data_IF_117645270484
#
_entry.id   IF_117645270484
#
_cell.length_a   1.000
_cell.length_b   1.000
_cell.length_c   1.000
_cell.angle_alpha   90.00
_cell.angle_beta   90.00
_cell.angle_gamma   90.00
#
_symmetry.space_group_name_H-M   'P 1'
#
loop_
_entity.id
_entity.type
_entity.pdbx_description
1 polymer ?
#
# COMPACT_ATOMS: atom_id res chain seq x y z
N UNK A 1 -18.50 66.17 -30.11
CA UNK A 1 -18.01 64.79 -30.06
C UNK A 1 -17.62 64.09 -29.24
N UNK A 2 -18.29 63.83 -28.37
CA UNK A 2 -17.39 63.36 -26.76
C UNK A 2 -17.17 61.97 -26.77
N UNK A 3 -15.81 61.03 -26.66
CA UNK A 3 -15.54 59.84 -26.99
C UNK A 3 -15.19 59.38 -25.52
N UNK A 4 -16.32 59.03 -24.54
CA UNK A 4 -16.20 58.14 -23.64
C UNK A 4 -15.48 56.90 -23.84
N UNK A 5 -14.12 56.30 -22.46
CA UNK A 5 -13.85 55.32 -22.68
C UNK A 5 -13.96 54.91 -21.47
N UNK A 6 -14.82 53.63 -21.68
CA UNK A 6 -15.13 52.58 -20.62
C UNK A 6 -14.33 51.36 -20.29
N UNK A 7 -13.21 52.00 -19.30
CA UNK A 7 -12.47 50.69 -18.82
C UNK A 7 -13.21 49.79 -18.45
N UNK A 8 -13.13 48.84 -18.88
CA UNK A 8 -13.63 47.41 -18.03
C UNK A 8 -12.77 47.11 -17.17
N UNK A 9 -12.66 47.15 -16.10
CA UNK A 9 -11.95 45.81 -14.93
C UNK A 9 -12.59 44.78 -15.04
N UNK A 10 -11.80 43.80 -15.52
CA UNK A 10 -12.00 42.44 -15.04
C UNK A 10 -11.45 41.81 -13.90
N UNK A 11 -12.28 41.97 -12.82
CA UNK A 11 -12.25 41.10 -11.28
C UNK A 11 -11.69 39.60 -12.02
N UNK A 12 -11.12 39.07 -11.75
CA UNK A 12 -10.52 37.72 -12.16
C UNK A 12 -10.33 36.96 -10.54
N UNK A 13 -12.15 36.08 -10.42
CA UNK A 13 -12.32 35.60 -8.95
C UNK A 13 -11.28 34.59 -8.97
N UNK A 14 -10.39 34.64 -8.27
CA UNK A 14 -9.60 33.29 -8.01
C UNK A 14 -10.80 32.49 -7.17
N UNK A 15 -11.34 31.52 -7.89
CA UNK A 15 -12.13 30.46 -7.22
C UNK A 15 -11.21 29.13 -6.56
N UNK A 16 -11.15 29.33 -5.46
CA UNK A 16 -9.90 28.01 -4.43
C UNK A 16 -11.14 26.94 -4.56
N UNK A 17 -10.24 25.98 -5.23
CA UNK A 17 -11.02 24.81 -5.65
C UNK A 17 -11.06 23.89 -4.46
N UNK A 18 -12.14 24.05 -3.01
CA UNK A 18 -11.93 23.09 -2.41
C UNK A 18 -11.94 21.56 -2.78
N UNK A 19 -10.62 20.91 -2.15
CA UNK A 19 -10.27 19.58 -2.37
C UNK A 19 -11.69 19.23 -2.40
N UNK A 20 -12.18 17.63 -3.22
CA UNK A 20 -13.14 16.71 -3.26
C UNK A 20 -13.16 16.34 -2.26
N UNK A 21 -14.48 15.81 -0.96
CA UNK A 21 -14.76 15.22 0.06
C UNK A 21 -14.12 13.38 -0.64
N UNK A 22 -13.30 12.59 -0.27
CA UNK A 22 -13.53 11.12 -1.16
C UNK A 22 -12.37 10.26 -0.02
N UNK A 23 -12.73 9.15 -0.01
CA UNK A 23 -12.31 8.27 0.86
C UNK A 23 -12.00 6.89 0.01
N UNK A 24 -10.17 6.03 0.36
CA UNK A 24 -10.19 4.91 0.17
C UNK A 24 -10.17 3.70 1.20
N UNK A 25 -9.76 2.61 0.71
CA UNK A 25 -10.19 1.68 1.87
C UNK A 25 -8.80 0.95 1.77
N UNK A 26 -8.61 -0.01 2.85
CA UNK A 26 -7.72 -0.71 3.15
C UNK A 26 -7.87 -2.11 3.41
N UNK A 27 -7.43 -3.00 3.22
CA UNK A 27 -7.56 -4.41 3.36
C UNK A 27 -5.92 -4.83 3.57
N UNK A 28 -5.85 -6.12 4.24
CA UNK A 28 -4.77 -6.69 3.63
C UNK A 28 -4.79 -8.35 5.22
N UNK A 29 -3.69 -9.27 4.54
CA UNK A 29 -3.96 -10.21 5.10
C UNK A 29 -4.60 -11.50 5.28
N UNK A 30 -5.45 -11.16 4.38
CA UNK A 30 -7.13 -11.98 4.05
C UNK A 30 -6.95 -12.47 2.48
N UNK A 31 -7.62 -13.50 2.39
CA UNK A 31 -8.09 -14.31 2.32
C UNK A 31 -7.03 -15.48 3.16
N UNK A 32 -7.01 -15.84 4.66
CA UNK A 32 -5.96 -16.30 5.06
C UNK A 32 -6.07 -17.96 5.02
N UNK A 33 -7.35 -18.15 5.11
CA UNK A 33 -8.31 -19.14 5.24
C UNK A 33 -9.06 -19.49 3.97
N UNK A 34 -10.04 -21.02 4.08
CA UNK A 34 -10.84 -21.08 2.95
C UNK A 34 -12.07 -20.51 3.49
N UNK A 35 -12.27 -20.44 5.00
CA UNK A 35 -13.19 -19.61 5.79
C UNK A 35 -13.01 -18.41 4.77
N UNK A 36 -12.38 -17.68 4.92
CA UNK A 36 -12.00 -16.07 5.49
C UNK A 36 -11.89 -15.74 3.34
N UNK A 37 -11.53 -16.83 2.36
CA UNK A 37 -11.74 -16.68 1.05
C UNK A 37 -13.82 -16.52 1.18
N UNK A 38 -14.37 -17.57 1.44
CA UNK A 38 -15.83 -17.77 1.22
C UNK A 38 -16.55 -16.53 1.42
N UNK A 39 -15.77 -15.63 3.02
CA UNK A 39 -16.80 -14.52 3.13
C UNK A 39 -15.91 -13.28 2.49
N UNK A 40 -14.87 -12.81 2.05
CA UNK A 40 -14.07 -12.21 1.28
C UNK A 40 -14.91 -11.35 0.00
N UNK A 41 -15.51 -11.95 -0.64
CA UNK A 41 -16.57 -11.58 -1.35
C UNK A 41 -17.91 -10.24 -1.01
N UNK A 42 -18.09 -10.65 0.45
CA UNK A 42 -19.48 -10.51 1.27
C UNK A 42 -18.33 -9.14 1.58
N UNK A 43 -17.23 -8.80 2.11
CA UNK A 43 -16.70 -7.87 2.54
C UNK A 43 -16.29 -6.95 1.38
N UNK A 44 -16.01 -7.06 0.59
CA UNK A 44 -14.97 -5.98 -0.82
C UNK A 44 -16.84 -5.75 -1.14
N UNK A 45 -17.83 -6.33 -1.28
CA UNK A 45 -18.87 -5.76 -1.51
C UNK A 45 -19.73 -4.44 -0.71
N UNK A 46 -19.69 -4.78 0.86
CA UNK A 46 -19.80 -4.10 1.65
C UNK A 46 -19.23 -2.54 1.49
N UNK A 47 -17.98 -3.21 1.38
CA UNK A 47 -17.06 -1.64 1.05
C UNK A 47 -16.95 -1.15 -0.30
N UNK A 48 -17.62 -1.82 -0.99
CA UNK A 48 -17.57 -1.01 -2.56
C UNK A 48 -19.00 -0.24 -2.48
N UNK A 49 -20.12 -1.00 -1.85
CA UNK A 49 -21.01 0.22 -1.56
C UNK A 49 -21.25 1.54 -0.82
N UNK A 50 -19.82 1.24 -0.23
CA UNK A 50 -19.18 3.08 0.31
C UNK A 50 -18.78 3.97 -0.51
N UNK A 51 -18.73 3.40 -2.05
CA UNK A 51 -18.29 3.87 -2.84
C UNK A 51 -16.46 4.64 -3.03
N UNK A 52 -15.53 3.87 -2.02
CA UNK A 52 -14.50 4.38 -2.14
C UNK A 52 -13.93 5.03 -3.62
N UNK A 53 -12.98 5.69 -3.74
CA UNK A 53 -12.16 6.14 -4.78
C UNK A 53 -11.41 4.58 -5.15
N UNK A 54 -10.45 4.22 -4.46
CA UNK A 54 -9.86 2.72 -4.61
C UNK A 54 -10.10 2.02 -3.30
N UNK A 55 -9.20 0.53 -3.28
CA UNK A 55 -9.00 -0.21 -2.17
C UNK A 55 -7.90 -0.57 -2.12
N UNK A 56 -7.13 -0.83 -1.34
CA UNK A 56 -5.72 -1.16 -1.15
C UNK A 56 -5.38 -2.33 -0.41
N UNK A 57 -4.97 -3.74 -0.97
CA UNK A 57 -4.66 -4.69 -0.52
C UNK A 57 -3.07 -5.03 -0.20
N UNK A 58 -2.74 -4.98 1.33
CA UNK A 58 -1.60 -4.93 1.64
C UNK A 58 -0.70 -6.29 1.46
N UNK A 59 -1.17 -6.66 0.32
CA UNK A 59 -0.19 -8.31 0.68
C UNK A 59 -0.91 -9.28 1.51
N UNK A 60 -0.65 -10.10 1.40
CA UNK A 60 -0.96 -12.01 2.04
C UNK A 60 -2.24 -12.33 1.44
N UNK A 61 -2.83 -13.01 0.42
CA UNK A 61 -4.05 -13.49 -0.07
C UNK A 61 -3.90 -14.49 0.14
N UNK A 62 -3.04 -15.38 0.84
CA UNK A 62 -2.96 -16.77 1.61
C UNK A 62 -2.71 -16.77 2.41
N UNK A 63 -2.57 -17.76 3.37
CA UNK A 63 -1.66 -18.28 4.87
C UNK A 63 -0.35 -18.52 4.32
N UNK A 64 0.51 -18.43 5.15
CA UNK A 64 1.93 -18.83 5.07
C UNK A 64 2.39 -20.58 5.18
N UNK A 65 1.32 -21.02 5.18
CA UNK A 65 0.98 -22.85 4.84
C UNK A 65 0.30 -23.73 3.85
N UNK A 66 -0.76 -22.47 3.02
CA UNK A 66 -1.50 -22.93 1.97
C UNK A 66 -0.33 -23.10 0.71
N UNK A 67 -0.64 -23.57 -0.05
CA UNK A 67 -0.20 -23.96 -1.68
C UNK A 67 0.08 -22.68 -2.60
N UNK A 68 1.39 -23.12 -3.05
CA UNK A 68 1.45 -21.23 -3.71
C UNK A 68 1.61 -21.91 -5.49
N UNK A 69 -0.12 -23.47 -5.88
CA UNK A 69 0.28 -23.25 -7.26
C UNK A 69 -0.43 -22.30 -7.87
N UNK A 70 -0.44 -22.39 -9.45
CA UNK A 70 -0.86 -21.44 -10.16
C UNK A 70 -2.07 -21.32 -10.08
N UNK A 71 -3.32 -22.50 -9.72
CA UNK A 71 -4.62 -21.98 -9.54
C UNK A 71 -4.98 -20.72 -8.59
N UNK A 72 -4.04 -20.98 -7.22
CA UNK A 72 -4.02 -19.85 -6.01
C UNK A 72 -4.38 -18.38 -6.58
N UNK A 73 -3.15 -18.37 -7.39
CA UNK A 73 -2.95 -16.68 -7.95
C UNK A 73 -4.12 -16.43 -8.63
N UNK A 74 -4.88 -17.57 -9.66
CA UNK A 74 -5.53 -17.18 -10.95
C UNK A 74 -7.12 -17.17 -9.75
N UNK A 75 -6.99 -17.72 -8.80
CA UNK A 75 -8.01 -18.02 -8.28
C UNK A 75 -8.66 -16.64 -7.42
N UNK A 76 -7.35 -16.09 -6.99
CA UNK A 76 -7.26 -14.71 -5.63
C UNK A 76 -7.17 -13.67 -7.03
N UNK A 77 -6.60 -13.78 -8.12
CA UNK A 77 -6.85 -12.51 -9.32
C UNK A 77 -8.36 -12.51 -9.81
N UNK A 78 -9.17 -13.37 -9.49
CA UNK A 78 -10.38 -13.66 -9.85
C UNK A 78 -11.53 -12.76 -8.93
N UNK A 79 -10.82 -13.20 -7.24
CA UNK A 79 -11.84 -12.56 -6.38
C UNK A 79 -12.00 -10.75 -6.84
N UNK A 80 -10.60 -10.49 -7.40
CA UNK A 80 -10.29 -8.88 -6.98
C UNK A 80 -10.61 -8.38 -8.56
N UNK A 81 -10.04 -9.07 -9.98
CA UNK A 81 -11.04 -8.51 -10.78
C UNK A 81 -12.65 -8.56 -10.42
N UNK A 82 -13.50 -9.32 -10.03
CA UNK A 82 -14.64 -9.30 -9.43
C UNK A 82 -15.42 -8.33 -8.74
N UNK A 83 -14.47 -7.33 -8.21
CA UNK A 83 -15.04 -6.22 -7.09
C UNK A 83 -15.33 -4.75 -7.93
N UNK A 84 -16.40 -4.18 -7.02
CA UNK A 84 -17.23 -3.46 -7.81
C UNK A 84 -16.05 -2.08 -7.44
N UNK A 85 -15.44 -2.12 -7.63
CA UNK A 85 -14.10 -0.90 -7.15
C UNK A 85 -13.08 -1.18 -7.98
N UNK A 86 -12.17 0.27 -8.26
CA UNK A 86 -10.75 -0.16 -8.06
C UNK A 86 -9.93 -0.87 -6.90
N UNK A 87 -9.05 -1.69 -7.16
CA UNK A 87 -8.51 -2.48 -6.03
C UNK A 87 -6.81 -2.42 -7.08
N UNK A 88 -5.93 -1.90 -6.04
CA UNK A 88 -4.87 -1.64 -5.84
C UNK A 88 -4.17 -2.76 -4.99
N UNK A 89 -2.89 -3.50 -5.52
CA UNK A 89 -2.80 -5.16 -4.59
C UNK A 89 -0.78 -4.61 -4.56
N UNK A 90 -0.38 -5.05 -3.35
CA UNK A 90 0.93 -5.45 -3.33
C UNK A 90 1.41 -6.73 -2.22
N UNK A 91 2.08 -7.20 -2.84
CA UNK A 91 2.83 -8.37 -2.43
C UNK A 91 2.83 -8.78 -1.12
N UNK A 92 2.62 -9.67 -0.43
CA UNK A 92 3.23 -10.26 0.63
C UNK A 92 4.29 -11.11 0.53
N UNK A 93 4.86 -12.11 1.81
CA UNK A 93 5.79 -12.72 1.67
C UNK A 93 5.15 -14.34 1.58
N UNK A 94 3.88 -14.19 2.03
CA UNK A 94 3.25 -16.09 2.00
C UNK A 94 3.14 -16.15 0.37
N UNK A 95 2.72 -15.18 -0.68
CA UNK A 95 2.62 -15.32 -2.16
C UNK A 95 3.80 -15.49 -2.95
N UNK A 96 5.02 -15.60 -2.51
CA UNK A 96 6.42 -16.46 -2.81
C UNK A 96 7.49 -16.41 -2.14
N UNK A 97 7.86 -15.41 -1.14
CA UNK A 97 9.19 -15.90 -0.21
C UNK A 97 8.80 -17.20 0.34
N UNK A 98 7.50 -17.78 1.27
CA UNK A 98 6.89 -18.56 1.86
C UNK A 98 6.90 -20.20 0.69
N UNK A 99 6.93 -19.54 -0.47
CA UNK A 99 7.00 -20.87 -1.11
C UNK A 99 7.68 -22.18 -1.43
N UNK A 100 8.62 -21.53 -0.85
CA UNK A 100 10.05 -22.74 -0.48
C UNK A 100 9.63 -23.60 0.58
N UNK A 101 8.43 -23.34 1.16
CA UNK A 101 8.13 -24.16 2.34
C UNK A 101 7.38 -25.76 1.61
N UNK A 102 7.74 -26.78 2.02
CA UNK A 102 7.10 -28.08 2.00
C UNK A 102 5.35 -28.20 1.85
N UNK A 103 4.57 -27.81 3.05
CA UNK A 103 3.90 -27.52 2.75
C UNK A 103 2.78 -26.41 1.43
N UNK A 104 3.79 -25.43 0.61
CA UNK A 104 3.58 -24.10 0.05
C UNK A 104 3.98 -25.62 -1.29
N UNK A 105 4.21 -26.28 -1.31
CA UNK A 105 4.28 -27.43 -2.18
C UNK A 105 6.36 -27.12 -3.25
N UNK A 106 7.11 -26.47 -2.02
CA UNK A 106 8.01 -26.55 -2.62
C UNK A 106 8.92 -25.45 -3.59
N UNK A 107 8.24 -24.55 -4.10
CA UNK A 107 8.67 -23.87 -5.13
C UNK A 107 9.39 -22.58 -5.43
N UNK A 108 10.18 -22.32 -6.04
CA UNK A 108 11.56 -21.59 -5.77
C UNK A 108 10.40 -19.79 -5.66
N UNK A 109 11.28 -18.96 -4.59
CA UNK A 109 10.20 -17.96 -4.30
C UNK A 109 10.63 -16.98 -5.52
N UNK A 110 11.91 -16.96 -6.36
CA UNK A 110 11.63 -16.12 -7.63
C UNK A 110 10.64 -16.25 -8.19
N UNK A 111 10.86 -17.44 -8.94
CA UNK A 111 9.96 -17.92 -10.42
C UNK A 111 8.57 -17.77 -9.35
N UNK A 112 8.20 -17.77 -8.27
CA UNK A 112 6.47 -17.41 -7.89
C UNK A 112 6.49 -15.88 -7.79
N UNK A 113 7.17 -15.28 -7.68
CA UNK A 113 7.35 -13.90 -7.60
C UNK A 113 7.08 -13.34 -9.20
N UNK A 114 8.05 -13.92 -10.12
CA UNK A 114 7.89 -14.04 -11.39
C UNK A 114 6.18 -14.09 -11.88
N UNK A 115 6.07 -15.34 -11.42
CA UNK A 115 4.46 -15.72 -12.09
C UNK A 115 3.16 -14.83 -11.34
N UNK A 116 3.44 -14.48 -10.27
CA UNK A 116 2.62 -13.42 -9.42
C UNK A 116 2.36 -11.71 -10.10
N UNK A 117 3.80 -11.41 -10.71
CA UNK A 117 3.98 -10.37 -11.63
C UNK A 117 3.17 -10.39 -12.92
N UNK A 118 3.23 -11.95 -13.44
CA UNK A 118 2.39 -11.72 -14.85
C UNK A 118 1.18 -11.82 -14.52
N UNK A 119 0.74 -12.65 -13.62
CA UNK A 119 -0.48 -12.69 -12.83
C UNK A 119 -1.36 -11.26 -12.49
N UNK A 120 -1.16 -10.55 -12.05
CA UNK A 120 -1.44 -9.54 -11.43
C UNK A 120 -0.83 -8.03 -11.74
N UNK A 121 0.13 -7.89 -12.02
CA UNK A 121 0.77 -7.10 -12.74
C UNK A 121 1.49 -6.78 -14.14
N UNK A 122 0.40 -7.15 -15.41
CA UNK A 122 0.51 -7.31 -16.36
C UNK A 122 0.43 -6.13 -17.64
N UNK A 123 -0.34 -5.13 -16.70
CA UNK A 123 -0.96 -4.27 -17.57
C UNK A 123 -0.50 -2.89 -16.33
N UNK A 124 -0.58 -1.60 -16.86
CA UNK A 124 -0.27 -0.81 -16.34
C UNK A 124 -2.12 0.32 -15.52
N UNK A 125 -2.43 -0.81 -15.04
CA UNK A 125 -3.81 -0.34 -13.84
C UNK A 125 -4.32 -0.97 -13.16
N UNK A 126 -5.08 -0.51 -12.19
CA UNK A 126 -5.47 -1.39 -11.07
C UNK A 126 -6.31 -2.83 -11.53
N UNK A 127 -6.77 -3.68 -10.68
CA UNK A 127 -7.78 -4.55 -10.65
C UNK A 127 -9.34 -4.05 -10.63
N UNK A 128 -9.95 -4.87 -10.68
CA UNK A 128 -11.12 -4.35 -10.43
C UNK A 128 -12.11 -3.41 -11.30
N UNK A 129 -13.68 -3.68 -11.24
CA UNK A 129 -14.50 -3.32 -12.24
C UNK A 129 -15.07 -1.56 -11.24
N UNK A 130 -14.89 -0.11 -12.19
CA UNK A 130 -14.10 0.00 -13.38
C UNK A 130 -12.63 -0.08 -12.80
N UNK A 131 -11.22 -0.06 -13.46
CA UNK A 131 -10.12 -0.12 -12.93
C UNK A 131 -9.65 0.95 -12.99
N UNK A 132 -8.51 1.41 -12.79
CA UNK A 132 -8.27 3.02 -12.89
C UNK A 132 -6.48 2.70 -13.14
N UNK A 133 -6.06 3.91 -14.16
CA UNK A 133 -4.45 4.02 -14.17
C UNK A 133 -3.64 3.71 -13.38
N UNK A 134 -2.45 3.38 -13.69
CA UNK A 134 -1.54 3.84 -12.60
C UNK A 134 -0.03 3.26 -13.24
N UNK A 135 0.84 3.96 -12.77
CA UNK A 135 2.55 3.83 -13.53
C UNK A 135 2.95 2.50 -12.01
N UNK A 136 3.67 1.94 -13.32
CA UNK A 136 4.85 0.72 -12.60
C UNK A 136 6.07 1.63 -12.59
N UNK A 137 6.58 1.25 -11.91
CA UNK A 137 8.25 0.90 -11.61
C UNK A 137 9.06 0.53 -12.85
N UNK A 138 8.62 -0.32 -13.40
CA UNK A 138 9.05 -1.05 -14.75
C UNK A 138 9.09 0.11 -15.89
N UNK A 139 7.94 0.77 -15.86
CA UNK A 139 7.35 1.42 -17.26
C UNK A 139 8.57 3.29 -17.11
N UNK A 140 8.37 3.27 -15.99
CA UNK A 140 8.93 4.46 -15.19
C UNK A 140 10.38 4.46 -15.17
N UNK A 141 11.07 3.43 -14.94
CA UNK A 141 12.50 3.01 -14.94
C UNK A 141 12.90 1.69 -15.58
N UNK A 142 12.92 1.74 -16.96
CA UNK A 142 13.08 0.52 -17.54
C UNK A 142 14.23 -0.75 -17.26
N UNK A 143 15.28 0.10 -16.31
CA UNK A 143 16.21 -0.69 -15.58
C UNK A 143 16.06 -1.41 -14.54
N UNK A 144 14.65 -1.35 -13.95
CA UNK A 144 14.33 -1.73 -12.87
C UNK A 144 12.90 -2.16 -13.35
N UNK A 145 12.97 -4.01 -13.11
CA UNK A 145 12.41 -4.59 -13.95
C UNK A 145 11.14 -5.45 -12.83
N UNK A 146 10.61 -4.16 -12.33
CA UNK A 146 9.70 -4.20 -10.88
C UNK A 146 8.41 -3.69 -11.44
N UNK A 147 7.07 -4.67 -11.82
CA UNK A 147 5.77 -3.85 -12.12
C UNK A 147 4.84 -3.65 -11.26
N UNK A 148 5.14 -4.86 -9.85
CA UNK A 148 4.44 -5.00 -8.98
C UNK A 148 4.44 -3.62 -7.85
N UNK A 149 5.55 -2.78 -8.07
CA UNK A 149 5.67 -1.37 -7.44
C UNK A 149 4.95 -0.16 -8.12
N UNK A 150 4.00 0.19 -7.68
CA UNK A 150 2.53 1.33 -8.17
C UNK A 150 3.16 2.21 -7.65
N UNK A 151 2.42 3.62 -8.61
CA UNK A 151 2.34 4.79 -7.82
C UNK A 151 0.96 5.24 -8.71
N UNK A 152 0.23 6.22 -7.97
CA UNK A 152 -0.46 6.92 -8.77
C UNK A 152 -0.72 8.51 -7.89
N UNK A 153 -1.43 9.44 -8.29
CA UNK A 153 -1.56 10.71 -8.07
C UNK A 153 -3.36 10.49 -7.68
N UNK A 154 -3.95 11.42 -6.56
CA UNK A 154 -4.84 11.93 -6.13
C UNK A 154 -5.23 13.07 -5.75
N UNK A 155 -5.99 13.93 -6.57
CA UNK A 155 -6.36 15.35 -5.30
C UNK A 155 -5.36 15.78 -4.10
N UNK A 156 -4.51 15.74 -4.56
CA UNK A 156 -3.09 16.28 -4.37
C UNK A 156 -2.59 15.32 -3.38
N UNK A 157 -2.58 14.25 -3.20
CA UNK A 157 -2.30 13.34 -2.47
C UNK A 157 -0.90 11.82 -3.08
N UNK A 158 -0.51 11.48 -3.18
CA UNK A 158 0.78 10.97 -4.07
C UNK A 158 0.62 9.23 -3.35
N UNK A 159 0.42 8.15 -3.93
CA UNK A 159 0.25 7.32 -3.17
C UNK A 159 1.71 6.13 -4.29
N UNK A 160 2.47 5.08 -3.21
CA UNK A 160 3.07 3.97 -4.00
C UNK A 160 2.74 2.96 -3.16
N UNK A 161 2.63 1.83 -3.63
CA UNK A 161 3.23 0.14 -3.80
C UNK A 161 4.64 0.22 -3.78
N UNK A 162 5.58 -0.64 -2.58
CA UNK A 162 6.85 -1.34 -2.41
C UNK A 162 6.39 -2.64 -2.27
N UNK A 163 7.38 -3.80 -2.54
CA UNK A 163 7.32 -5.01 -2.69
C UNK A 163 8.62 -4.65 -0.96
N UNK A 164 7.50 -4.68 -0.23
CA UNK A 164 8.58 -4.48 0.92
C UNK A 164 8.04 -5.83 1.93
N UNK A 165 8.29 -7.06 2.64
CA UNK A 165 7.13 -7.95 2.73
C UNK A 165 8.20 -8.59 4.28
N UNK A 166 7.19 -9.55 4.97
CA UNK A 166 6.96 -10.02 5.85
C UNK A 166 8.78 -10.81 5.33
N UNK A 167 8.57 -12.12 6.79
CA UNK A 167 9.75 -13.08 6.41
C UNK A 167 11.22 -12.01 6.46
N UNK A 168 11.41 -11.21 7.23
CA UNK A 168 12.74 -10.42 6.91
C UNK A 168 13.02 -9.86 6.01
N UNK A 169 11.90 -9.47 4.70
CA UNK A 169 12.19 -8.54 3.55
C UNK A 169 13.09 -10.07 2.57
N UNK A 170 12.66 -11.12 2.78
CA UNK A 170 13.60 -11.94 2.04
C UNK A 170 15.38 -11.53 2.08
N UNK A 171 15.17 -11.06 3.31
CA UNK A 171 16.93 -10.23 3.44
C UNK A 171 18.02 -11.40 2.93
N UNK A 172 18.39 -13.36 3.27
CA UNK A 172 18.78 -14.21 3.15
C UNK A 172 19.01 -14.80 3.91
N UNK A 173 19.97 -15.69 3.91
CA UNK A 173 20.53 -16.54 5.16
C UNK A 173 21.09 -15.93 5.72
N UNK A 174 20.99 -16.49 7.30
CA UNK A 174 22.09 -15.46 8.15
C UNK A 174 22.04 -13.99 8.15
N UNK A 175 22.89 -13.51 8.33
CA UNK A 175 23.38 -11.85 7.95
C UNK A 175 23.97 -11.47 6.79
N UNK A 176 23.82 -12.04 5.67
CA UNK A 176 24.21 -12.23 4.06
C UNK A 176 22.94 -11.56 3.10
N UNK A 177 23.00 -10.52 2.77
CA UNK A 177 21.85 -10.10 2.03
C UNK A 177 22.07 -10.92 0.52
N UNK A 178 20.92 -11.66 -0.21
CA UNK A 178 20.77 -12.44 -1.64
C UNK A 178 20.69 -11.41 -2.59
N UNK A 179 21.15 -11.46 -3.21
CA UNK A 179 21.15 -11.31 -4.69
C UNK A 179 19.62 -10.50 -5.07
N UNK A 180 18.38 -11.05 -4.92
CA UNK A 180 17.73 -10.86 -5.18
C UNK A 180 17.26 -10.05 -4.31
N UNK A 181 17.14 -9.96 -3.06
CA UNK A 181 16.93 -8.48 -2.06
C UNK A 181 17.73 -7.40 -2.37
N UNK A 182 19.26 -7.39 -2.78
CA UNK A 182 19.95 -6.36 -3.13
C UNK A 182 19.52 -5.62 -4.23
N UNK A 183 19.45 -6.39 -5.10
CA UNK A 183 18.72 -5.38 -6.51
C UNK A 183 17.09 -4.92 -6.05
N UNK A 184 16.24 -5.62 -5.28
CA UNK A 184 14.76 -5.18 -5.20
C UNK A 184 14.34 -4.26 -4.07
N UNK A 185 15.67 -3.97 -2.96
CA UNK A 185 15.64 -3.18 -1.96
C UNK A 185 16.25 -2.10 -2.63
N UNK A 186 17.07 -1.68 -3.71
CA UNK A 186 17.46 -0.89 -4.00
C UNK A 186 16.43 -0.26 -5.29
N UNK A 187 15.52 -1.02 -5.89
CA UNK A 187 14.40 -0.45 -6.65
C UNK A 187 13.30 0.41 -5.87
N UNK A 188 12.81 -0.54 -4.85
CA UNK A 188 12.14 -0.09 -3.16
C UNK A 188 12.77 1.50 -2.94
N UNK A 189 13.68 1.03 -2.64
CA UNK A 189 14.07 2.45 -2.16
C UNK A 189 14.31 3.59 -2.83
N UNK A 190 14.46 3.38 -4.84
CA UNK A 190 14.55 4.52 -5.46
C UNK A 190 12.87 4.98 -5.71
N UNK A 191 12.32 4.21 -5.89
CA UNK A 191 10.62 4.30 -6.22
C UNK A 191 10.30 5.19 -4.64
N UNK A 192 10.73 4.58 -3.38
CA UNK A 192 9.83 5.71 -2.19
C UNK A 192 10.45 6.63 -2.67
N UNK A 193 11.84 7.15 -2.60
CA UNK A 193 12.75 8.04 -2.70
C UNK A 193 12.00 9.49 -3.98
N UNK A 194 11.68 8.74 -5.05
CA UNK A 194 10.91 9.36 -6.02
C UNK A 194 9.21 9.71 -5.66
N UNK A 195 8.66 9.01 -5.01
CA UNK A 195 7.64 9.41 -4.49
C UNK A 195 6.94 10.93 -3.83
N UNK A 196 8.75 10.60 -2.47
CA UNK A 196 8.49 11.76 -1.65
C UNK A 196 9.13 13.40 -2.79
N UNK A 197 9.98 12.63 -3.96
CA UNK A 197 10.66 13.90 -4.80
C UNK A 197 9.25 14.38 -5.50
N UNK A 198 8.40 13.78 -6.04
CA UNK A 198 7.02 13.92 -6.47
C UNK A 198 6.18 14.71 -5.74
N UNK A 199 5.98 14.09 -4.31
CA UNK A 199 5.44 14.56 -3.53
C UNK A 199 5.74 16.44 -3.64
N UNK A 200 7.01 16.22 -3.18
CA UNK A 200 7.61 17.74 -3.13
C UNK A 200 7.48 18.63 -4.27
N UNK A 201 7.15 17.93 -5.55
CA UNK A 201 7.26 19.11 -6.94
C UNK A 201 6.07 19.27 -7.14
N UNK A 202 4.90 18.10 -6.81
CA UNK A 202 3.84 18.74 -7.05
C UNK A 202 2.67 19.35 -6.22
N UNK A 203 3.70 19.65 -5.30
CA UNK A 203 3.08 20.59 -3.80
C UNK A 203 1.89 19.11 -3.26
N UNK A 204 2.08 18.32 -3.50
CA UNK A 204 1.13 17.46 -2.74
C UNK A 204 0.96 17.89 -1.11
N UNK A 205 -0.16 17.40 -0.60
CA UNK A 205 -0.36 17.23 0.76
C UNK A 205 -0.08 16.16 1.84
N UNK A 206 -0.61 15.34 1.16
CA UNK A 206 0.26 14.17 1.56
C UNK A 206 0.75 12.78 0.58
N UNK A 207 1.42 11.84 1.51
CA UNK A 207 2.20 10.78 0.84
C UNK A 207 1.62 9.43 1.85
N UNK A 208 1.11 8.05 1.13
CA UNK A 208 0.55 7.34 1.52
C UNK A 208 1.42 6.40 0.48
N UNK A 209 2.11 5.68 1.17
CA UNK A 209 3.07 4.23 1.18
C UNK A 209 2.46 2.88 1.13
N UNK A 210 2.34 1.98 0.62
CA UNK A 210 2.02 0.95 0.92
C UNK A 210 2.48 -0.25 1.05
N UNK A 211 2.97 -0.97 1.96
CA UNK A 211 3.93 -2.35 1.68
C UNK A 211 3.16 -3.56 2.42
N UNK A 212 4.08 -4.75 2.77
CA UNK A 212 3.14 -5.63 3.77
C UNK A 212 3.99 -6.19 5.20
N UNK A 213 5.60 -5.87 5.17
CA UNK A 213 6.01 -6.35 6.30
C UNK A 213 6.02 -5.94 7.11
N UNK A 214 6.05 -6.27 8.29
CA UNK A 214 5.98 -5.26 9.56
C UNK A 214 7.42 -5.13 9.43
N UNK A 215 7.99 -3.68 9.76
CA UNK A 215 9.64 -3.52 10.11
C UNK A 215 10.04 -4.03 11.49
N UNK A 216 9.00 -3.43 12.39
CA UNK A 216 9.29 -4.08 13.95
C UNK A 216 9.93 -2.59 14.36
N UNK A 217 9.11 -1.15 14.57
CA UNK A 217 9.50 -0.23 14.48
C UNK A 217 10.12 0.14 15.74
N UNK A 218 9.13 -0.78 17.36
CA UNK A 218 9.90 -0.62 18.23
C UNK A 218 10.85 -1.23 18.45
N UNK A 219 11.58 -2.18 17.87
CA UNK A 219 12.69 -2.88 17.57
C UNK A 219 14.31 -2.01 17.19
N UNK A 220 13.68 -1.39 15.82
CA UNK A 220 14.43 -0.26 15.47
C UNK A 220 14.53 0.92 16.37
N UNK A 221 13.51 1.53 16.96
CA UNK A 221 13.68 2.81 17.93
C UNK A 221 14.50 2.32 19.21
N UNK A 222 14.64 0.64 19.40
CA UNK A 222 15.90 0.21 20.30
C UNK A 222 17.35 0.28 20.02
N UNK A 223 17.65 0.62 18.44
CA UNK A 223 19.22 0.39 18.15
C UNK A 223 19.00 -0.90 17.77
N UNK A 224 18.39 -1.83 17.18
CA UNK A 224 18.36 -3.45 16.83
C UNK A 224 18.12 -3.27 15.77
N UNK A 225 17.70 -2.78 14.70
CA UNK A 225 16.68 -3.36 13.48
C UNK A 225 16.92 -4.85 12.84
N UNK A 226 16.17 -5.19 12.45
CA UNK A 226 16.27 -6.63 11.71
C UNK A 226 17.01 -6.06 10.34
N UNK A 227 18.17 -7.09 9.99
CA UNK A 227 18.77 -6.50 8.71
C UNK A 227 18.12 -5.77 7.49
N UNK A 228 17.10 -7.06 7.52
CA UNK A 228 16.29 -6.82 5.99
C UNK A 228 14.92 -5.63 6.03
N UNK A 229 15.24 -4.77 7.35
CA UNK A 229 14.26 -3.50 7.27
C UNK A 229 14.71 -2.37 7.71
N UNK A 230 16.87 -2.44 8.00
CA UNK A 230 16.97 -1.29 8.24
C UNK A 230 17.49 -0.39 7.92
N UNK A 231 18.29 -0.45 6.39
CA UNK A 231 18.17 0.45 5.60
C UNK A 231 17.07 1.24 5.01
N UNK A 232 15.90 0.43 4.90
CA UNK A 232 14.42 0.82 4.61
C UNK A 232 14.02 1.95 5.44
N UNK A 233 14.18 1.67 7.11
CA UNK A 233 13.50 2.54 8.00
C UNK A 233 14.60 3.45 8.65
N UNK A 234 15.99 3.56 7.87
CA UNK A 234 16.58 4.54 8.15
C UNK A 234 16.14 5.75 6.75
N UNK A 235 15.93 5.24 6.07
CA UNK A 235 15.69 6.26 4.31
C UNK A 235 14.31 6.60 4.77
N UNK A 236 13.27 5.93 5.20
CA UNK A 236 11.86 6.80 5.60
C UNK A 236 11.78 7.57 6.57
N UNK A 237 12.82 7.24 7.79
CA UNK A 237 12.79 8.43 8.39
C UNK A 237 13.50 9.69 8.21
N UNK A 238 14.52 9.30 7.66
CA UNK A 238 15.31 10.69 6.79
C UNK A 238 14.84 11.66 5.79
N UNK A 239 13.49 10.88 5.24
CA UNK A 239 12.35 11.05 3.97
C UNK A 239 11.41 11.73 4.93
N UNK A 240 10.91 11.25 6.05
CA UNK A 240 10.04 11.59 7.28
C UNK A 240 10.04 13.18 7.59
N UNK A 241 11.30 13.29 8.03
CA UNK A 241 12.10 14.41 8.90
C UNK A 241 12.12 15.75 7.87
N UNK A 242 12.52 15.50 6.46
CA UNK A 242 13.03 16.49 5.68
C UNK A 242 11.70 16.71 4.90
N UNK A 243 10.47 16.10 4.64
CA UNK A 243 8.85 16.83 4.93
C UNK A 243 8.15 17.44 5.58
N UNK A 244 7.81 18.22 5.40
CA UNK A 244 6.66 19.25 6.19
C UNK A 244 5.04 18.43 5.91
N UNK A 245 5.33 17.55 4.90
CA UNK A 245 3.37 16.80 4.94
C UNK A 245 3.64 15.15 5.31
N UNK A 246 2.07 15.01 5.86
CA UNK A 246 2.09 14.08 6.49
C UNK A 246 2.00 12.96 5.78
N UNK A 247 2.60 11.92 6.31
CA UNK A 247 3.38 9.99 5.96
C UNK A 247 2.21 9.46 6.07
N UNK A 248 1.65 8.54 5.67
CA UNK A 248 0.43 7.34 6.01
C UNK A 248 1.74 6.45 5.68
N UNK A 249 1.95 5.04 6.52
CA UNK A 249 2.55 3.95 6.04
C UNK A 249 1.20 2.33 6.30
N UNK A 250 1.22 1.89 5.42
CA UNK A 250 -0.17 0.92 5.33
C UNK A 250 0.96 0.01 5.02
N UNK A 251 0.45 -1.19 6.53
CA UNK A 251 1.10 -2.44 6.08
C UNK A 251 0.35 -3.65 6.62
N UNK A 252 0.73 -4.88 6.57
CA UNK A 252 0.30 -6.18 7.48
C UNK A 252 0.56 -7.07 7.86
N UNK A 253 1.44 -7.93 7.80
CA UNK A 253 2.25 -9.48 8.30
C UNK A 253 2.15 -9.84 9.73
N UNK A 254 1.97 -9.04 10.74
CA UNK A 254 1.73 -8.92 12.43
C UNK A 254 0.85 -9.25 12.72
N UNK A 255 -0.53 -9.24 12.32
CA UNK A 255 -2.19 -9.84 12.49
C UNK A 255 -2.60 -8.80 13.35
N UNK A 256 -1.79 -7.69 14.02
CA UNK A 256 -2.20 -6.81 15.31
C UNK A 256 -2.79 -5.59 14.34
N UNK A 257 -3.94 -5.19 14.15
CA UNK A 257 -4.58 -4.19 13.58
C UNK A 257 -4.52 -3.20 14.02
N UNK A 258 -3.70 -1.93 14.55
CA UNK A 258 -3.50 -0.66 14.98
C UNK A 258 -3.49 0.76 14.33
N UNK A 259 -3.39 1.50 14.23
CA UNK A 259 -3.10 3.08 14.00
C UNK A 259 -2.47 3.67 15.00
N UNK A 260 -1.07 4.17 14.70
CA UNK A 260 -0.22 4.79 15.96
C UNK A 260 1.29 5.47 15.17
N UNK A 261 1.65 6.42 16.02
CA UNK A 261 2.66 7.11 15.53
C UNK A 261 4.06 6.39 15.80
N UNK A 262 5.01 5.46 15.52
CA UNK A 262 5.60 4.73 15.85
C UNK A 262 6.66 4.90 15.75
N UNK A 263 7.05 5.58 14.28
CA UNK A 263 8.78 6.34 14.02
C UNK A 263 8.53 7.44 14.85
N UNK A 264 10.20 7.39 15.16
CA UNK A 264 10.89 8.10 16.28
C UNK A 264 11.95 8.90 15.51
N UNK A 265 12.32 9.98 16.10
CA UNK A 265 13.53 10.85 15.86
C UNK A 265 15.02 10.14 16.42
N UNK A 266 15.98 10.79 16.35
CA UNK A 266 16.86 10.39 16.97
C UNK A 266 17.10 10.79 18.48
N UNK A 267 16.88 11.87 19.14
CA UNK A 267 16.48 11.92 20.20
C UNK A 267 14.87 10.77 21.11
N UNK A 268 15.04 10.15 19.87
CA UNK A 268 13.38 9.27 20.79
C UNK A 268 12.08 9.81 20.74
N UNK A 269 12.04 11.14 20.28
CA UNK A 269 10.61 12.11 20.02
C UNK A 269 9.91 11.14 18.89
N UNK A 270 8.36 11.17 19.03
CA UNK A 270 7.47 10.70 18.01
C UNK A 270 7.78 11.84 16.81
N UNK A 271 7.51 11.45 15.74
CA UNK A 271 7.23 12.28 14.81
C UNK A 271 6.04 12.11 14.08
N UNK A 272 5.06 13.26 14.77
CA UNK A 272 3.71 13.17 14.75
C UNK A 272 3.09 13.16 13.34
N UNK A 273 3.73 14.00 12.48
CA UNK A 273 3.52 13.85 10.98
C UNK A 273 3.62 12.29 10.30
N UNK A 274 3.95 11.16 10.85
CA UNK A 274 4.20 9.93 10.65
C UNK A 274 2.81 9.00 11.22
N UNK A 275 1.99 8.54 10.66
CA UNK A 275 1.05 7.57 10.68
C UNK A 275 1.17 6.21 10.30
N UNK A 276 0.86 5.04 11.08
CA UNK A 276 1.50 3.40 10.68
C UNK A 276 -0.42 3.07 10.73
N UNK A 277 -0.64 2.26 9.43
CA UNK A 277 -2.37 1.57 9.75
C UNK A 277 -1.26 0.37 9.63
N UNK A 278 -1.71 -0.59 10.26
CA UNK A 278 -1.40 -2.38 10.15
C UNK A 278 -3.06 -2.86 9.74
N UNK A 279 -3.02 -3.17 8.96
CA UNK A 279 -4.31 -3.78 8.34
C UNK A 279 -4.72 -5.15 9.73
N UNK A 280 -6.33 -5.46 9.24
CA UNK A 280 -6.64 -6.63 9.89
C UNK A 280 -6.09 -7.77 9.19
N UNK A 281 -5.83 -9.05 10.28
CA UNK A 281 -5.32 -10.19 9.82
C UNK A 281 -5.93 -11.40 10.72
N UNK A 282 -5.59 -13.01 10.13
CA UNK A 282 -5.59 -13.38 10.66
C UNK A 282 -5.35 -13.46 12.41
N UNK A 283 -6.87 -14.15 12.71
CA UNK A 283 -8.20 -15.33 12.65
C UNK A 283 -9.17 -13.62 12.33
N UNK A 284 -8.73 -12.42 11.92
CA UNK A 284 -9.71 -11.37 12.51
C UNK A 284 -9.52 -11.19 10.77
N UNK A 285 -10.62 -10.99 10.38
CA UNK A 285 -11.33 -9.89 8.82
C UNK A 285 -11.71 -8.35 9.18
N UNK A 286 -11.58 -7.54 8.14
CA UNK A 286 -11.97 -6.28 8.54
C UNK A 286 -11.39 -4.82 7.13
N UNK A 287 -11.57 -4.14 6.95
CA UNK A 287 -11.04 -3.15 6.79
C UNK A 287 -10.90 -1.60 7.52
N UNK A 288 -9.92 -0.41 6.53
CA UNK A 288 -9.85 0.54 7.54
C UNK A 288 -10.03 1.39 6.42
N UNK A 289 -10.93 2.52 6.56
CA UNK A 289 -11.22 3.32 6.10
C UNK A 289 -10.51 5.02 6.14
N UNK A 290 -9.88 5.45 5.25
CA UNK A 290 -9.22 6.77 5.15
C UNK A 290 -10.17 7.61 4.25
N UNK A 291 -10.76 8.71 4.92
CA UNK A 291 -11.47 9.93 4.13
C UNK A 291 -10.60 10.99 4.11
N UNK A 292 -10.11 12.11 3.24
CA UNK A 292 -9.41 12.74 2.96
C UNK A 292 -10.92 14.10 2.51
N UNK A 293 -11.40 15.06 3.69
CA UNK A 293 -12.27 16.12 3.62
C UNK A 293 -12.35 17.59 3.32
N UNK A 294 -11.19 17.61 3.41
CA UNK A 294 -10.53 19.14 3.26
C UNK A 294 -9.16 19.27 2.84
N UNK A 295 -8.65 20.56 2.60
CA UNK A 295 -6.95 20.75 1.45
C UNK A 295 -5.92 20.68 3.03
N UNK A 296 -6.23 20.21 4.00
CA UNK A 296 -5.10 20.31 5.53
C UNK A 296 -4.34 19.01 5.40
N UNK A 297 -4.69 18.03 4.66
CA UNK A 297 -3.93 16.74 4.63
C UNK A 297 -4.64 15.77 5.90
N UNK A 298 -4.92 16.45 6.68
CA UNK A 298 -6.01 15.37 8.02
C UNK A 298 -6.62 14.57 7.28
N UNK A 299 -6.04 13.39 7.78
CA UNK A 299 -6.97 12.45 7.17
C UNK A 299 -7.39 11.86 8.48
N UNK A 300 -9.05 11.66 8.27
CA UNK A 300 -9.86 10.90 9.20
C UNK A 300 -9.49 9.29 8.76
N UNK A 301 -9.24 8.69 9.92
CA UNK A 301 -8.93 7.09 9.71
C UNK A 301 -10.30 6.09 10.62
N UNK A 302 -10.78 5.26 10.33
CA UNK A 302 -11.66 4.69 10.73
C UNK A 302 -11.38 3.20 10.43
N UNK A 303 -11.76 2.08 11.65
CA UNK A 303 -11.02 0.90 11.74
C UNK A 303 -13.03 0.07 11.97
N UNK A 304 -12.96 -0.99 10.71
CA UNK A 304 -14.07 -1.55 10.58
C UNK A 304 -13.78 -3.05 11.01
N UNK A 305 -14.15 -3.88 11.87
CA UNK A 305 -13.96 -5.06 11.98
C UNK A 305 -15.01 -5.70 11.13
N UNK A 306 -15.15 -6.81 10.28
CA UNK A 306 -15.76 -7.46 9.54
C UNK A 306 -16.34 -8.45 10.74
N UNK A 307 -17.67 -8.24 10.97
CA UNK A 307 -18.93 -9.83 11.12
C UNK A 307 -19.63 -9.92 10.76
N UNK A 308 -19.64 -11.28 9.93
CA UNK A 308 -20.51 -11.82 9.02
C UNK A 308 -21.76 -11.19 9.73
N UNK A 309 -22.69 -9.80 9.16
CA UNK A 309 -23.76 -9.67 9.58
C UNK A 309 -24.80 -11.38 9.93
N UNK A 310 -25.01 -11.57 10.97
CA UNK A 310 -26.22 -12.72 11.45
C UNK A 310 -27.25 -13.50 9.84
N UNK A 311 -27.49 -13.98 9.89
CA UNK A 311 -28.45 -14.55 8.67
C UNK A 311 -29.47 -13.44 9.11
N UNK A 312 -30.66 -13.09 7.88
CA UNK A 312 -31.63 -12.14 8.61
C UNK A 312 -31.98 -13.51 9.60
N UNK A 313 -33.16 -13.07 10.09
CA UNK A 313 -34.15 -14.63 10.76
C UNK A 313 -35.21 -14.70 9.16
#
# INVERSE_FOLDING_TARGET
MRRGLFALLLAASMSVATAADWHFSIIGDTPYTDAERKLLPAMLAQIAQRQPAFIIHAGDIKSGGQRCDDAMYHDRRALFDAVAAPLIYTPGDNEWTDCHRTSNGGYAPVERLDFLRHVFFAQPRSLGTPSMAVERQSDATPAAPYPENLRWARDGVVFATLNVTGSNNNFGKADAPSHEYRQRHAANLAWMADAFARTKASGARLIVLAMQGDPHFKVYAAGKPTPGFADFLDRLRAHVLATDRPVILIHGDSHNHKIDHPLKDAQGRVIDRFTRIETYGAPFMGWVEVRLADDTGAAQISAHPWAPSSPAP
#
